data_IF_466201377172
#
_entry.id   IF_466201377172
#
_cell.length_a   1.000
_cell.length_b   1.000
_cell.length_c   1.000
_cell.angle_alpha   90.00
_cell.angle_beta   90.00
_cell.angle_gamma   90.00
#
_symmetry.space_group_name_H-M   'P 1'
#
loop_
_entity.id
_entity.type
_entity.pdbx_description
1 polymer ?
#
# COMPACT_ATOMS: atom_id res chain seq x y z
N UNK A 1 3.11 -0.44 21.29
CA UNK A 1 2.00 -0.55 20.39
C UNK A 1 1.73 -2.42 20.50
N UNK A 2 0.77 -2.84 19.64
CA UNK A 2 0.00 -4.33 19.98
C UNK A 2 0.03 -4.82 18.67
N UNK A 3 0.58 -6.02 18.85
CA UNK A 3 0.87 -6.84 18.00
C UNK A 3 -0.75 -8.17 17.52
N UNK A 4 -1.17 -8.30 16.49
CA UNK A 4 -2.29 -9.13 16.57
C UNK A 4 -2.21 -10.13 15.42
N UNK A 5 -2.56 -11.12 15.43
CA UNK A 5 -2.82 -12.42 14.93
C UNK A 5 -4.40 -12.67 14.13
N UNK A 6 -4.54 -12.14 13.25
CA UNK A 6 -6.03 -12.25 12.49
C UNK A 6 -6.17 -13.01 11.27
N UNK A 7 -7.45 -13.77 11.59
CA UNK A 7 -7.18 -14.90 10.53
C UNK A 7 -8.18 -13.99 9.77
N UNK A 8 -7.41 -14.16 8.29
CA UNK A 8 -7.53 -13.93 6.65
C UNK A 8 -8.53 -14.68 5.83
N UNK A 9 -8.66 -13.80 4.64
CA UNK A 9 -9.19 -14.57 3.48
C UNK A 9 -8.40 -16.24 3.22
N UNK A 10 -9.33 -17.10 3.24
CA UNK A 10 -8.71 -18.56 2.99
C UNK A 10 -8.41 -19.35 4.49
N UNK A 11 -8.57 -18.66 5.47
CA UNK A 11 -8.02 -19.13 7.00
C UNK A 11 -6.40 -18.70 6.42
N UNK A 12 -5.84 -17.76 6.39
CA UNK A 12 -4.65 -17.28 6.75
C UNK A 12 -4.23 -16.67 7.73
N UNK A 13 -3.33 -16.55 8.74
CA UNK A 13 -3.20 -15.69 9.31
C UNK A 13 -2.20 -14.37 9.10
N UNK A 14 -3.33 -13.21 8.91
CA UNK A 14 -2.49 -12.01 8.52
C UNK A 14 -1.76 -11.58 10.10
N UNK A 15 -0.46 -10.68 10.06
CA UNK A 15 0.02 -9.95 11.05
C UNK A 15 -0.73 -8.56 11.47
N UNK A 16 -0.67 -8.13 12.06
CA UNK A 16 -1.20 -6.50 11.97
C UNK A 16 -0.69 -6.11 13.33
N UNK A 17 -0.08 -4.99 13.41
CA UNK A 17 0.51 -4.13 14.48
C UNK A 17 -0.80 -2.60 14.47
N UNK A 18 -1.27 -2.74 15.58
CA UNK A 18 -1.94 -1.38 16.09
C UNK A 18 -0.98 -0.25 17.21
N UNK A 19 -1.49 1.05 16.92
CA UNK A 19 -0.38 2.02 17.90
C UNK A 19 -1.14 3.06 17.80
N UNK A 20 -1.30 4.10 18.71
CA UNK A 20 -2.19 5.19 18.57
C UNK A 20 -3.40 5.29 19.65
N UNK A 21 -3.87 6.35 19.66
CA UNK A 21 -5.14 6.89 20.11
C UNK A 21 -6.44 5.50 20.13
N UNK A 22 -6.36 5.00 20.89
CA UNK A 22 -7.50 4.06 20.52
C UNK A 22 -9.22 4.33 20.30
N UNK A 23 -9.13 5.70 20.95
CA UNK A 23 -10.60 6.80 20.73
C UNK A 23 -10.78 7.37 19.24
N UNK A 24 -9.11 7.56 18.57
CA UNK A 24 -8.81 8.42 17.46
C UNK A 24 -9.80 7.76 16.33
N UNK A 25 -9.49 8.46 15.14
CA UNK A 25 -9.79 8.36 14.16
C UNK A 25 -9.05 7.02 13.78
N UNK A 26 -9.83 5.72 13.10
CA UNK A 26 -9.01 4.66 12.86
C UNK A 26 -7.96 5.02 11.21
N UNK A 27 -6.99 4.32 11.00
CA UNK A 27 -6.42 4.58 9.62
C UNK A 27 -5.54 3.28 9.48
N UNK A 28 -6.27 2.44 8.23
CA UNK A 28 -5.60 1.30 8.16
C UNK A 28 -4.63 1.58 6.71
N UNK A 29 -3.55 1.11 7.06
CA UNK A 29 -1.98 1.69 5.74
C UNK A 29 -1.65 -0.45 5.80
N UNK A 30 -1.91 -0.17 4.34
CA UNK A 30 -1.63 -1.36 3.16
C UNK A 30 -0.46 -0.88 2.51
N UNK A 31 0.87 -1.45 2.73
CA UNK A 31 2.16 -1.66 2.04
C UNK A 31 2.08 -1.54 0.89
N UNK A 32 3.12 -1.93 0.06
CA UNK A 32 3.55 -2.13 -1.29
C UNK A 32 4.43 -3.09 -1.85
N UNK A 33 4.27 -3.60 -2.75
CA UNK A 33 5.06 -4.76 -3.67
C UNK A 33 6.29 -5.14 -2.39
N UNK A 34 6.34 -6.79 -1.58
CA UNK A 34 7.76 -6.99 -1.10
C UNK A 34 8.45 -5.85 0.24
N UNK A 35 7.24 -5.39 0.54
CA UNK A 35 7.20 -4.38 2.21
C UNK A 35 6.54 -5.31 3.43
N UNK A 36 6.57 -4.50 4.24
CA UNK A 36 5.44 -4.96 5.38
C UNK A 36 5.25 -3.73 6.15
N UNK A 37 4.63 -3.46 6.86
CA UNK A 37 4.48 -2.95 8.22
C UNK A 37 5.28 -2.19 8.48
N UNK A 38 6.39 -2.59 8.69
CA UNK A 38 7.54 -1.71 8.81
C UNK A 38 7.80 -0.28 7.87
N UNK A 39 7.58 -0.52 7.04
CA UNK A 39 7.26 0.62 5.83
C UNK A 39 6.73 1.68 6.68
N UNK A 40 5.59 1.61 7.36
CA UNK A 40 4.94 2.85 8.28
C UNK A 40 5.61 3.43 9.26
N UNK A 41 6.84 2.89 9.98
CA UNK A 41 7.42 2.96 10.98
C UNK A 41 7.63 4.59 11.67
N UNK A 42 7.88 5.19 10.58
CA UNK A 42 7.56 6.95 10.61
C UNK A 42 6.46 7.38 11.23
N UNK A 43 5.28 6.77 10.73
CA UNK A 43 3.68 7.16 11.20
C UNK A 43 3.35 6.56 12.18
N UNK A 44 3.45 5.01 12.73
CA UNK A 44 3.15 4.50 13.37
C UNK A 44 3.96 4.96 14.77
N UNK A 45 5.42 5.78 15.04
CA UNK A 45 5.84 6.51 15.79
C UNK A 45 5.69 8.20 15.94
N UNK A 46 4.77 8.52 15.10
CA UNK A 46 4.98 10.10 15.17
C UNK A 46 3.58 10.47 16.21
N UNK A 47 3.48 12.14 16.00
CA UNK A 47 2.47 12.84 16.28
C UNK A 47 0.95 12.31 15.99
N UNK A 48 0.66 11.92 15.03
CA UNK A 48 -0.23 11.30 14.60
C UNK A 48 -0.27 10.36 15.02
N UNK A 49 0.01 9.50 15.98
CA UNK A 49 -0.13 7.89 16.53
C UNK A 49 -0.92 8.85 18.02
N UNK A 50 -0.87 10.42 18.32
CA UNK A 50 -1.86 10.65 19.28
C UNK A 50 -3.17 11.61 19.11
N UNK A 51 -3.45 11.30 17.83
CA UNK A 51 -4.75 12.08 17.10
C UNK A 51 -5.58 10.39 16.76
N UNK A 52 -5.02 9.72 16.18
CA UNK A 52 -5.40 8.51 15.63
C UNK A 52 -5.11 6.96 16.09
N UNK A 53 -5.62 5.95 15.55
CA UNK A 53 -5.55 5.06 15.89
C UNK A 53 -5.20 4.73 14.71
N UNK A 54 -4.12 3.97 14.78
CA UNK A 54 -2.87 3.64 13.80
C UNK A 54 -3.24 2.09 13.54
N UNK A 55 -2.84 1.52 12.17
CA UNK A 55 -3.40 0.14 12.18
C UNK A 55 -2.56 -0.36 10.90
N UNK A 56 -1.18 -0.90 10.69
CA UNK A 56 -0.79 -1.46 9.66
C UNK A 56 -0.71 -2.89 9.48
N UNK A 57 -1.08 -3.16 8.64
CA UNK A 57 -0.82 -5.15 7.79
C UNK A 57 -0.24 -5.50 7.00
N UNK A 58 0.50 -6.31 7.56
CA UNK A 58 1.41 -7.22 6.96
C UNK A 58 0.42 -7.73 5.69
N UNK A 59 0.10 -7.44 4.46
CA UNK A 59 -0.51 -8.53 3.66
C UNK A 59 0.20 -10.03 3.42
N UNK A 60 -1.28 -10.73 2.53
CA UNK A 60 -0.97 -11.96 2.22
C UNK A 60 0.52 -12.25 1.81
N UNK A 61 1.42 -13.07 2.13
CA UNK A 61 2.49 -13.42 1.53
C UNK A 61 3.91 -12.68 2.08
N UNK A 62 3.35 -12.02 2.68
CA UNK A 62 4.32 -10.67 3.10
C UNK A 62 4.88 -9.70 4.63
N UNK A 63 5.84 -9.93 5.36
CA UNK A 63 6.20 -10.06 6.59
C UNK A 63 6.14 -11.35 7.25
N UNK A 64 4.98 -10.81 8.02
CA UNK A 64 5.18 -12.35 9.45
C UNK A 64 3.48 -12.34 9.06
N UNK A 65 2.70 -12.58 8.04
CA UNK A 65 1.44 -12.87 7.04
C UNK A 65 2.04 -14.40 7.19
N UNK A 66 0.88 -15.44 7.04
CA UNK A 66 1.42 -16.64 6.09
C UNK A 66 1.23 -16.14 4.88
N UNK A 67 1.67 -17.07 4.33
CA UNK A 67 2.53 -17.29 2.45
C UNK A 67 2.17 -18.70 1.93
N UNK A 68 1.02 -18.49 2.16
CA UNK A 68 0.41 -19.97 1.10
C UNK A 68 0.82 -19.74 0.07
N UNK A 69 0.73 -20.99 -0.60
CA UNK A 69 1.22 -21.42 -2.18
C UNK A 69 0.51 -21.05 -3.42
N UNK A 70 -1.13 -20.60 -2.87
CA UNK A 70 -1.76 -20.20 -4.09
C UNK A 70 -2.87 -19.09 -3.24
N UNK A 71 -4.09 -18.50 -3.92
CA UNK A 71 -4.69 -17.65 -3.39
C UNK A 71 -4.20 -16.37 -3.96
N UNK A 72 -3.21 -15.76 -4.54
CA UNK A 72 -3.09 -14.28 -4.99
C UNK A 72 -3.59 -13.84 -5.95
N UNK A 73 -4.19 -14.40 -6.61
CA UNK A 73 -5.39 -13.91 -8.12
C UNK A 73 -6.26 -13.76 -7.99
N UNK A 74 -6.99 -14.60 -6.61
CA UNK A 74 -8.72 -14.25 -6.10
C UNK A 74 -8.57 -12.87 -5.42
N UNK A 75 -9.47 -11.77 -6.05
CA UNK A 75 -9.19 -10.41 -5.82
C UNK A 75 -10.50 -10.81 -4.46
N UNK A 76 -11.64 -11.59 -4.13
CA UNK A 76 -11.95 -12.52 -2.98
C UNK A 76 -11.31 -12.31 -1.91
N UNK A 77 -10.07 -12.86 -2.08
CA UNK A 77 -9.54 -13.25 -0.51
C UNK A 77 -8.77 -12.11 -0.26
N UNK A 78 -8.34 -10.95 -1.25
CA UNK A 78 -7.17 -9.89 -0.86
C UNK A 78 -8.44 -8.77 0.22
N UNK A 79 -9.57 -9.58 -0.60
CA UNK A 79 -10.67 -8.25 0.03
C UNK A 79 -10.89 -8.73 1.51
N UNK A 80 -11.14 -10.03 1.90
CA UNK A 80 -11.24 -10.79 2.51
C UNK A 80 -10.43 -10.35 3.98
N UNK A 81 -8.88 -10.41 3.33
CA UNK A 81 -8.43 -9.82 4.17
C UNK A 81 -8.33 -8.33 4.85
N UNK A 82 -8.30 -7.41 4.08
CA UNK A 82 -8.62 -5.95 4.43
C UNK A 82 -10.21 -6.19 5.22
N UNK A 83 -11.20 -6.80 5.05
CA UNK A 83 -12.28 -6.97 5.82
C UNK A 83 -11.98 -7.51 7.25
N UNK A 84 -10.99 -8.59 7.50
CA UNK A 84 -11.03 -9.30 8.52
C UNK A 84 -10.16 -8.22 9.68
N UNK A 85 -9.44 -7.39 9.32
CA UNK A 85 -8.84 -6.68 9.74
C UNK A 85 -10.04 -5.71 10.50
N UNK A 86 -10.68 -5.01 9.21
CA UNK A 86 -11.55 -3.96 10.02
C UNK A 86 -12.47 -4.45 11.25
N UNK A 87 -12.93 -5.62 10.73
CA UNK A 87 -13.69 -6.32 11.57
C UNK A 87 -13.28 -6.95 13.11
N UNK A 88 -12.56 -7.57 13.16
CA UNK A 88 -11.51 -7.94 14.38
C UNK A 88 -11.25 -7.21 15.26
N UNK A 89 -10.88 -6.17 14.44
CA UNK A 89 -10.30 -4.83 15.20
C UNK A 89 -11.18 -3.80 15.98
N UNK A 90 -12.89 -3.77 15.12
CA UNK A 90 -13.68 -3.17 15.42
C UNK A 90 -12.99 -1.89 14.94
N UNK A 91 -12.96 -1.52 13.76
CA UNK A 91 -12.48 -0.08 13.00
C UNK A 91 -13.51 0.45 12.93
N UNK A 92 -13.49 1.35 13.18
CA UNK A 92 -15.11 2.48 13.08
C UNK A 92 -15.15 3.15 11.75
N UNK A 93 -15.27 2.81 10.34
CA UNK A 93 -15.24 3.38 9.07
C UNK A 93 -13.59 4.23 9.18
N UNK A 94 -12.60 2.84 9.28
CA UNK A 94 -11.13 3.53 8.65
C UNK A 94 -11.01 4.33 7.43
N UNK A 95 -10.20 5.31 7.73
CA UNK A 95 -9.25 5.94 6.49
C UNK A 95 -8.44 4.43 6.08
N UNK A 96 -8.63 4.02 4.54
CA UNK A 96 -7.46 3.33 3.90
C UNK A 96 -6.86 3.78 3.25
N UNK A 97 -5.11 3.98 3.47
CA UNK A 97 -4.14 4.12 3.26
C UNK A 97 -3.22 3.14 2.70
N UNK A 98 -3.37 2.96 1.27
CA UNK A 98 -2.63 1.91 0.42
C UNK A 98 -0.87 2.61 -0.42
N UNK A 99 0.12 1.95 -0.01
CA UNK A 99 0.95 2.56 -0.97
C UNK A 99 1.15 1.51 -2.78
N UNK A 100 1.73 1.90 -3.25
CA UNK A 100 1.97 1.17 -4.81
C UNK A 100 1.01 0.23 -4.76
N UNK A 101 1.37 -1.09 -4.67
CA UNK A 101 0.50 -1.85 -4.36
C UNK A 101 -0.54 -2.03 -4.14
N UNK A 102 -0.75 -1.70 -2.64
CA UNK A 102 -1.72 -1.45 -2.02
C UNK A 102 -2.75 -0.34 -2.49
N UNK A 103 -3.12 0.61 -2.91
CA UNK A 103 -4.67 0.61 -3.79
C UNK A 103 -5.14 -0.57 -4.59
N UNK A 104 -4.65 -1.17 -5.48
CA UNK A 104 -5.17 -2.71 -5.49
C UNK A 104 -6.00 -3.84 -4.40
N UNK A 105 -5.21 -3.91 -3.41
CA UNK A 105 -5.75 -4.25 -2.67
C UNK A 105 -7.00 -3.70 -1.97
N UNK A 106 -7.22 -2.27 -2.04
CA UNK A 106 -8.18 -1.61 -1.43
C UNK A 106 -9.29 -1.69 -2.41
N UNK A 107 -9.25 -2.00 -3.42
CA UNK A 107 -9.63 -1.62 -4.87
C UNK A 107 -10.38 -3.22 -4.89
N UNK A 108 -9.61 -4.55 -4.85
CA UNK A 108 -10.32 -5.54 -4.06
C UNK A 108 -11.12 -5.54 -3.00
N UNK A 109 -10.62 -4.76 -1.90
CA UNK A 109 -11.70 -4.66 -0.83
C UNK A 109 -13.40 -3.86 -1.10
N UNK A 110 -13.15 -2.68 -1.93
CA UNK A 110 -14.40 -2.27 -2.40
C UNK A 110 -15.21 -3.08 -4.00
N UNK A 111 -14.45 -3.63 -4.25
CA UNK A 111 -15.24 -4.27 -5.20
C UNK A 111 -16.24 -5.35 -4.21
N UNK A 112 -15.80 -6.29 -3.32
CA UNK A 112 -16.81 -7.18 -2.64
C UNK A 112 -17.32 -6.64 -1.46
N UNK A 113 -17.05 -5.48 -0.97
CA UNK A 113 -17.58 -5.23 0.32
C UNK A 113 -18.37 -3.69 -0.05
N UNK A 114 -17.90 -3.30 -1.38
CA UNK A 114 -18.13 -1.58 -0.99
C UNK A 114 -17.83 -0.18 -0.01
N UNK A 115 -18.28 0.62 -0.23
CA UNK A 115 -17.47 1.66 0.36
C UNK A 115 -18.15 2.35 1.78
N UNK A 116 -19.42 1.69 2.23
CA UNK A 116 -19.86 2.11 2.87
C UNK A 116 -19.24 1.80 4.62
N UNK A 117 -18.51 0.94 4.79
CA UNK A 117 -17.51 0.39 6.12
C UNK A 117 -16.28 1.59 6.26
N UNK A 118 -16.03 2.65 5.47
CA UNK A 118 -14.81 3.07 5.07
C UNK A 118 -15.19 5.02 5.56
N UNK A 119 -14.57 5.67 6.03
CA UNK A 119 -14.31 6.82 5.76
C UNK A 119 -13.87 7.64 4.78
N UNK A 120 -13.04 7.30 3.58
CA UNK A 120 -12.25 7.56 2.98
C UNK A 120 -10.85 6.73 2.24
N UNK A 121 -10.63 7.39 1.51
CA UNK A 121 -8.97 6.25 0.68
C UNK A 121 -7.88 7.30 0.45
N UNK A 122 -6.75 7.20 0.60
CA UNK A 122 -5.47 7.49 0.58
C UNK A 122 -4.69 6.64 -0.75
N UNK A 123 -4.63 6.86 -1.90
CA UNK A 123 -3.88 6.24 -2.79
C UNK A 123 -2.10 7.13 -2.80
N UNK A 124 -1.28 6.31 -2.59
CA UNK A 124 0.10 6.89 -2.35
C UNK A 124 0.49 6.00 -3.56
N UNK A 125 1.53 7.18 -4.41
CA UNK A 125 2.77 6.17 -5.51
C UNK A 125 1.66 5.53 -6.27
N UNK A 126 0.64 5.20 -6.21
CA UNK A 126 -0.16 3.93 -6.30
C UNK A 126 -0.51 3.51 -7.88
N UNK A 127 -1.00 2.12 -8.22
CA UNK A 127 -1.24 1.80 -9.18
C UNK A 127 -3.12 1.42 -9.47
N UNK A 128 -3.56 1.27 -9.82
CA UNK A 128 -5.40 1.01 -10.29
C UNK A 128 -5.19 0.11 -11.00
N UNK A 129 -4.53 0.15 -11.97
CA UNK A 129 -4.82 -1.14 -12.75
C UNK A 129 -3.57 -2.33 -12.66
N UNK A 130 -3.59 -3.41 -13.75
CA UNK A 130 -2.72 -4.52 -13.79
C UNK A 130 -2.73 -5.55 -14.80
N UNK A 131 -1.48 -5.78 -15.29
CA UNK A 131 -1.69 -6.73 -16.43
C UNK A 131 -2.26 -6.13 -17.76
N UNK A 132 -2.36 -4.93 -18.19
CA UNK A 132 -2.54 -4.03 -19.64
C UNK A 132 -1.62 -3.51 -20.05
N UNK A 133 -1.55 -2.67 -20.87
CA UNK A 133 -0.71 -2.11 -21.58
C UNK A 133 -0.81 -0.07 -21.26
N UNK A 134 -2.17 -0.19 -20.49
CA UNK A 134 -2.11 1.18 -19.58
C UNK A 134 -1.60 1.23 -18.67
N UNK A 135 -1.62 -0.05 -17.99
CA UNK A 135 -0.85 -0.47 -16.50
C UNK A 135 0.64 -0.24 -16.79
N UNK A 136 1.03 -0.65 -17.73
CA UNK A 136 2.23 -0.34 -17.75
C UNK A 136 2.71 0.86 -18.02
N UNK A 137 2.11 1.85 -18.99
CA UNK A 137 2.46 3.09 -19.21
C UNK A 137 2.73 3.72 -18.14
N UNK A 138 1.93 3.73 -17.24
CA UNK A 138 2.15 4.56 -15.92
C UNK A 138 3.20 3.97 -14.99
N UNK A 139 4.49 2.86 -15.07
CA UNK A 139 5.57 2.73 -14.73
C UNK A 139 6.86 3.28 -15.53
N UNK A 140 7.91 3.11 -14.62
CA UNK A 140 8.96 3.80 -15.29
C UNK A 140 9.72 2.32 -16.33
N UNK A 141 10.01 2.72 -17.22
CA UNK A 141 11.21 1.91 -17.57
C UNK A 141 12.25 1.10 -16.84
N UNK A 142 12.73 1.69 -16.05
CA UNK A 142 13.96 1.83 -14.61
C UNK A 142 12.94 0.91 -13.83
N UNK A 143 12.28 0.89 -13.73
CA UNK A 143 11.52 -0.23 -12.60
C UNK A 143 10.33 -1.46 -13.18
N UNK A 144 10.49 -1.64 -14.35
CA UNK A 144 9.78 -2.25 -15.30
C UNK A 144 10.88 -3.01 -15.61
N UNK A 145 12.42 -2.52 -15.91
CA UNK A 145 13.61 -3.26 -15.76
C UNK A 145 13.83 -4.27 -14.83
N UNK A 146 13.64 -4.17 -13.74
CA UNK A 146 13.74 -4.61 -12.44
C UNK A 146 12.54 -6.14 -12.58
N UNK A 147 11.74 -5.87 -12.72
CA UNK A 147 10.57 -6.94 -12.82
C UNK A 147 11.17 -8.54 -12.85
N UNK A 148 11.99 -8.94 -13.71
CA UNK A 148 12.43 -10.19 -14.04
C UNK A 148 12.83 -11.12 -13.20
N UNK A 149 14.07 -9.70 -12.57
CA UNK A 149 14.60 -10.40 -10.95
C UNK A 149 14.26 -10.49 -10.01
N UNK A 150 12.82 -10.00 -9.92
CA UNK A 150 12.13 -10.04 -8.71
C UNK A 150 11.64 -11.24 -8.49
N UNK A 151 11.38 -12.60 -9.58
CA UNK A 151 11.44 -13.83 -9.61
C UNK A 151 12.30 -14.91 -9.66
N UNK A 152 13.54 -14.05 -10.45
CA UNK A 152 14.90 -14.88 -10.99
C UNK A 152 14.54 -16.12 -9.78
N UNK A 153 15.14 -16.89 -10.45
CA UNK A 153 15.88 -18.69 -9.55
C UNK A 153 17.07 -18.74 -9.07
N UNK A 154 17.64 -17.48 -9.63
CA UNK A 154 19.71 -16.81 -8.96
C UNK A 154 18.94 -15.62 -8.01
N UNK A 155 19.40 -16.23 -6.38
CA UNK A 155 19.09 -15.49 -5.34
C UNK A 155 20.15 -14.31 -5.12
N UNK A 156 21.12 -14.23 -5.75
CA UNK A 156 22.13 -12.97 -5.72
C UNK A 156 21.40 -11.95 -7.02
N UNK A 157 20.66 -12.34 -8.24
CA UNK A 157 19.87 -11.56 -9.23
C UNK A 157 18.45 -10.93 -8.43
N UNK A 158 18.11 -11.62 -7.37
CA UNK A 158 17.02 -11.25 -7.09
C UNK A 158 17.41 -10.39 -5.99
N UNK A 159 18.14 -10.46 -5.26
CA UNK A 159 18.13 -9.49 -3.91
C UNK A 159 18.72 -7.97 -4.77
N UNK A 160 19.79 -8.56 -5.83
CA UNK A 160 20.13 -6.83 -6.69
C UNK A 160 19.06 -6.62 -7.12
N UNK A 161 17.98 -7.18 -7.98
CA UNK A 161 16.85 -6.53 -8.27
C UNK A 161 16.17 -6.00 -7.03
N UNK A 162 15.65 -6.37 -5.82
CA UNK A 162 14.75 -5.73 -4.54
C UNK A 162 15.53 -4.73 -4.24
N UNK A 163 17.02 -4.55 -3.75
CA UNK A 163 17.94 -3.30 -3.25
C UNK A 163 17.42 -2.14 -4.44
N UNK A 164 17.74 -2.52 -5.96
CA UNK A 164 17.43 -1.76 -6.73
C UNK A 164 15.90 -0.74 -7.02
N UNK A 165 14.99 -1.92 -6.69
CA UNK A 165 14.22 -1.45 -6.53
C UNK A 165 13.68 -0.52 -5.18
N UNK A 166 14.19 -0.63 -4.18
CA UNK A 166 14.44 0.26 -2.99
C UNK A 166 14.94 1.71 -2.91
N UNK A 167 16.01 1.38 -3.97
CA UNK A 167 16.86 2.96 -4.29
C UNK A 167 15.99 3.27 -5.17
N UNK A 168 15.08 2.65 -5.86
CA UNK A 168 14.03 3.53 -6.74
C UNK A 168 13.05 4.43 -5.70
N UNK A 169 12.68 3.37 -4.80
CA UNK A 169 11.20 3.53 -3.99
C UNK A 169 11.67 5.60 -2.94
N UNK A 170 12.73 5.15 -2.53
CA UNK A 170 13.68 5.72 -2.03
C UNK A 170 14.85 7.13 -2.10
N UNK A 171 14.62 8.00 -3.16
CA UNK A 171 15.67 8.66 -3.46
C UNK A 171 16.57 8.91 -2.64
N UNK A 172 16.09 9.79 -1.61
CA UNK A 172 16.65 10.15 -0.49
C UNK A 172 17.38 8.58 0.35
N UNK A 173 19.22 8.97 0.02
CA UNK A 173 19.65 8.03 0.55
C UNK A 173 19.27 7.34 2.01
N UNK A 174 19.20 6.18 2.16
CA UNK A 174 18.48 5.20 3.27
C UNK A 174 19.94 5.26 3.82
N UNK A 175 19.79 5.05 5.31
CA UNK A 175 20.91 4.57 6.15
C UNK A 175 21.44 3.26 6.04
N UNK A 176 22.48 2.47 5.70
CA UNK A 176 22.58 1.11 6.04
C UNK A 176 21.92 0.34 6.97
N UNK A 177 21.32 0.51 7.68
CA UNK A 177 20.21 0.15 8.74
C UNK A 177 18.96 0.01 8.05
N UNK A 178 18.59 0.92 7.32
CA UNK A 178 17.23 1.13 7.20
C UNK A 178 17.03 0.12 5.79
N UNK A 179 18.06 0.30 4.60
CA UNK A 179 18.70 -0.42 3.41
C UNK A 179 18.21 -2.11 3.60
N UNK A 180 19.00 -2.48 5.05
CA UNK A 180 19.45 -3.76 5.13
C UNK A 180 17.90 -4.25 5.81
N UNK A 181 17.23 -3.44 6.90
CA UNK A 181 16.02 -3.90 7.64
C UNK A 181 15.09 -3.89 6.34
N UNK A 182 14.95 -2.70 5.26
CA UNK A 182 13.77 -3.18 4.32
C UNK A 182 14.13 -4.53 3.32
N UNK A 183 15.64 -4.14 2.82
CA UNK A 183 15.57 -5.85 2.05
C UNK A 183 15.67 -6.75 2.60
N UNK A 184 15.82 -6.69 4.08
CA UNK A 184 15.91 -8.35 4.50
C UNK A 184 14.12 -8.59 4.60
N UNK A 185 13.35 -7.56 4.53
CA UNK A 185 11.71 -7.91 4.36
C UNK A 185 11.05 -8.27 2.64
N UNK A 186 11.79 -7.40 2.02
CA UNK A 186 11.60 -8.05 0.34
C UNK A 186 12.20 -9.08 0.21
N UNK A 187 13.43 -9.59 0.82
CA UNK A 187 14.00 -10.91 0.60
C UNK A 187 13.00 -11.93 1.53
N UNK A 188 12.22 -11.60 2.27
CA UNK A 188 11.57 -13.00 3.11
C UNK A 188 10.02 -13.42 2.32
N UNK A 189 9.92 -12.50 1.07
CA UNK A 189 8.85 -12.46 0.34
C UNK A 189 8.99 -13.81 -0.90
N UNK A 190 8.30 -14.73 -0.64
CA UNK A 190 9.23 -15.73 -1.78
C UNK A 190 8.81 -15.52 -3.55
N UNK A 191 9.59 -15.76 -3.78
CA UNK A 191 9.23 -15.15 -5.40
C UNK A 191 8.26 -15.61 -5.72
N UNK A 192 7.79 -16.80 -5.54
CA UNK A 192 6.35 -17.17 -6.39
C UNK A 192 5.40 -16.33 -5.60
N UNK A 193 5.44 -15.76 -5.19
CA UNK A 193 4.35 -14.43 -4.56
C UNK A 193 4.04 -13.52 -4.88
N UNK A 194 5.66 -13.07 -5.66
CA UNK A 194 5.99 -11.68 -6.31
C UNK A 194 5.79 -11.55 -7.62
N UNK A 195 6.03 -12.92 -8.49
CA UNK A 195 5.18 -13.44 -9.26
C UNK A 195 3.61 -13.99 -9.39
N UNK A 196 3.16 -13.96 -8.41
CA UNK A 196 1.87 -14.21 -8.62
C UNK A 196 0.81 -12.65 -8.68
N UNK A 197 1.42 -11.72 -7.81
CA UNK A 197 0.80 -10.42 -7.74
C UNK A 197 1.30 -9.78 -8.75
N UNK A 198 2.27 -9.98 -9.56
CA UNK A 198 2.70 -9.34 -10.81
C UNK A 198 1.86 -9.89 -12.10
N UNK A 199 1.49 -11.02 -12.07
CA UNK A 199 0.61 -11.71 -13.11
C UNK A 199 -0.61 -11.50 -12.91
N UNK A 200 -1.25 -10.60 -12.20
CA UNK A 200 -2.51 -10.40 -11.85
C UNK A 200 -3.15 -9.92 -13.04
N UNK A 201 -4.70 -9.87 -13.57
CA UNK A 201 -4.70 -8.75 -14.13
C UNK A 201 -5.94 -8.00 -13.81
N UNK A 202 -5.91 -6.99 -13.36
CA UNK A 202 -6.76 -6.29 -12.81
C UNK A 202 -7.38 -4.76 -13.73
N UNK A 203 -8.54 -4.81 -13.86
CA UNK A 203 -9.35 -3.64 -14.26
C UNK A 203 -10.28 -3.13 -13.54
N UNK A 204 -10.15 -1.67 -13.07
CA UNK A 204 -11.12 -0.75 -12.10
C UNK A 204 -12.16 0.24 -12.66
N UNK A 205 -11.81 0.53 -14.14
CA UNK A 205 -12.33 1.29 -14.70
C UNK A 205 -13.66 1.11 -14.54
N UNK A 206 -14.63 0.25 -14.28
CA UNK A 206 -15.89 0.20 -13.29
C UNK A 206 -16.08 0.94 -12.43
N UNK A 207 -15.29 0.39 -11.64
CA UNK A 207 -15.33 0.81 -9.99
C UNK A 207 -14.82 2.52 -9.50
N UNK A 208 -13.66 2.78 -10.62
CA UNK A 208 -13.15 4.13 -10.03
C UNK A 208 -14.18 5.31 -9.94
N UNK A 209 -15.30 5.27 -10.91
CA UNK A 209 -15.72 6.45 -11.08
C UNK A 209 -17.10 6.62 -10.34
N UNK A 210 -17.76 4.93 -9.38
CA UNK A 210 -18.60 5.03 -8.63
C UNK A 210 -17.94 4.99 -7.93
N UNK A 211 -16.50 5.43 -6.66
CA UNK A 211 -16.69 6.07 -5.72
C UNK A 211 -16.88 7.11 -5.20
N UNK A 212 -17.53 7.52 -3.84
CA UNK A 212 -18.07 8.40 -3.36
C UNK A 212 -17.94 9.01 -2.37
N UNK A 213 -16.89 8.21 -1.37
CA UNK A 213 -16.29 8.84 -0.49
C UNK A 213 -14.87 9.38 -0.60
N UNK A 214 -14.22 10.19 -0.03
CA UNK A 214 -13.27 11.22 0.03
C UNK A 214 -12.14 10.67 -0.51
N UNK A 215 -11.44 10.87 -1.74
CA UNK A 215 -9.90 10.46 -1.60
C UNK A 215 -8.92 11.18 -2.05
N UNK A 216 -8.39 10.81 -1.32
CA UNK A 216 -6.69 11.67 -1.63
C UNK A 216 -5.94 10.71 -2.44
N UNK A 217 -5.55 11.50 -3.81
CA UNK A 217 -4.48 10.97 -4.01
C UNK A 217 -2.91 11.48 -3.98
N UNK A 218 -1.60 10.87 -3.06
CA UNK A 218 -0.47 11.45 -2.73
C UNK A 218 0.49 10.69 -3.64
N UNK A 219 1.06 11.91 -4.60
CA UNK A 219 2.26 11.05 -5.69
C UNK A 219 3.40 12.21 -5.63
N UNK A 220 4.23 11.67 -5.24
CA UNK A 220 5.64 12.21 -5.23
C UNK A 220 6.14 12.89 -6.39
N UNK A 221 6.70 14.13 -6.58
CA UNK A 221 7.17 14.59 -7.58
C UNK A 221 7.78 14.16 -8.68
N UNK A 222 9.07 13.45 -7.98
CA UNK A 222 9.80 13.05 -8.54
C UNK A 222 9.93 11.42 -8.29
N UNK A 223 9.15 10.57 -8.29
CA UNK A 223 8.88 8.91 -8.56
C UNK A 223 9.30 8.15 -9.68
N UNK A 224 10.33 7.35 -8.86
CA UNK A 224 11.14 6.72 -10.03
C UNK A 224 10.14 5.27 -10.23
N UNK A 225 9.28 4.67 -9.93
CA UNK A 225 8.57 3.53 -10.07
C UNK A 225 7.35 4.30 -11.00
N UNK A 226 6.07 4.89 -10.10
CA UNK A 226 4.68 5.10 -10.81
C UNK A 226 5.49 6.59 -11.46
N UNK A 227 5.09 6.65 -12.54
CA UNK A 227 5.05 8.64 -13.16
C UNK A 227 4.28 9.00 -12.61
N UNK A 228 4.91 9.98 -12.03
CA UNK A 228 4.18 11.01 -11.67
C UNK A 228 2.28 11.91 -12.85
N UNK A 229 2.63 11.25 -14.01
CA UNK A 229 1.35 11.62 -15.02
C UNK A 229 0.59 10.67 -14.56
N UNK A 230 0.44 9.73 -13.75
CA UNK A 230 -0.59 8.52 -13.05
C UNK A 230 -1.23 9.51 -12.50
N UNK A 231 -1.32 10.82 -12.04
CA UNK A 231 -2.19 11.68 -11.23
C UNK A 231 -3.48 11.67 -12.11
N UNK A 232 -3.07 11.79 -13.49
CA UNK A 232 -3.97 12.28 -14.12
C UNK A 232 -5.16 11.56 -14.88
N UNK A 233 -4.13 10.32 -15.09
CA UNK A 233 -5.39 9.20 -14.70
C UNK A 233 -6.39 9.30 -13.77
N UNK A 234 -5.74 8.90 -12.59
CA UNK A 234 -6.56 8.76 -11.14
C UNK A 234 -7.31 9.64 -11.36
N UNK A 235 -7.28 11.00 -11.22
CA UNK A 235 -8.46 12.14 -10.94
C UNK A 235 -9.03 12.14 -12.32
N UNK A 236 -9.17 11.87 -13.49
CA UNK A 236 -9.89 11.70 -14.46
C UNK A 236 -10.76 10.37 -14.38
N UNK A 237 -10.64 9.55 -13.74
CA UNK A 237 -11.33 7.97 -13.35
C UNK A 237 -12.42 8.66 -11.62
N UNK A 238 -11.62 9.54 -10.97
CA UNK A 238 -12.20 9.86 -9.92
C UNK A 238 -12.48 11.42 -9.36
N UNK A 239 -13.38 11.93 -9.91
CA UNK A 239 -12.85 13.79 -10.34
C UNK A 239 -13.10 14.58 -9.30
N UNK A 240 -13.85 14.47 -8.25
CA UNK A 240 -13.47 14.46 -7.08
C UNK A 240 -12.44 14.40 -6.34
N UNK A 241 -11.53 13.36 -6.33
CA UNK A 241 -10.19 13.22 -5.79
C UNK A 241 -9.62 14.68 -5.20
N UNK A 242 -8.84 14.16 -4.17
CA UNK A 242 -8.08 15.61 -4.06
C UNK A 242 -6.36 15.22 -4.47
N UNK A 243 -5.77 16.01 -4.75
CA UNK A 243 -4.49 15.81 -4.95
C UNK A 243 -3.42 16.22 -4.09
N UNK A 244 -2.47 15.89 -3.72
CA UNK A 244 -1.03 15.97 -2.79
C UNK A 244 0.48 15.79 -3.91
N UNK A 245 0.95 16.07 -3.89
CA UNK A 245 2.33 16.44 -4.68
C UNK A 245 3.64 16.80 -4.32
N UNK A 246 4.02 16.36 -3.04
CA UNK A 246 5.05 16.39 -2.43
C UNK A 246 6.28 16.16 -3.12
N UNK A 247 7.63 17.00 -3.27
CA UNK A 247 8.99 16.93 -3.80
C UNK A 247 9.32 16.06 -3.28
N UNK A 248 9.20 14.57 -3.33
CA UNK A 248 9.37 13.65 -2.67
C UNK A 248 9.50 12.46 -3.96
N UNK A 249 10.17 11.26 -3.62
CA UNK A 249 10.00 10.19 -4.95
C UNK A 249 8.48 9.33 -4.35
N UNK A 250 9.45 7.50 -4.22
CA UNK A 250 8.34 6.87 -4.24
C UNK A 250 7.29 6.90 -2.82
N UNK A 251 7.85 6.73 -1.97
CA UNK A 251 7.51 6.90 -0.42
C UNK A 251 7.15 8.39 -0.11
N UNK A 252 6.43 8.80 -0.05
CA UNK A 252 6.56 10.24 0.28
C UNK A 252 5.91 10.28 2.20
N UNK A 253 5.47 9.55 2.16
CA UNK A 253 5.32 9.33 4.04
C UNK A 253 6.55 8.68 4.70
N UNK A 254 7.69 8.48 3.77
CA UNK A 254 9.12 8.27 4.46
C UNK A 254 10.23 9.51 4.17
N UNK A 255 9.80 9.76 2.92
CA UNK A 255 11.13 10.93 2.33
C UNK A 255 10.60 12.03 3.15
N UNK A 256 9.04 12.82 3.38
CA UNK A 256 8.61 14.14 4.29
C UNK A 256 7.44 13.17 5.14
N UNK A 257 8.34 12.48 5.76
CA UNK A 257 7.21 12.33 7.00
C UNK A 257 5.85 12.87 7.52
N UNK A 258 6.81 14.18 8.05
CA UNK A 258 5.77 15.75 8.87
C UNK A 258 5.14 15.61 8.14
N UNK A 259 5.47 16.46 6.59
CA UNK A 259 4.08 16.81 6.09
C UNK A 259 3.16 16.01 5.34
N UNK A 260 3.77 14.36 5.23
CA UNK A 260 2.67 13.60 4.82
C UNK A 260 1.51 13.20 5.70
N UNK A 261 2.25 13.19 6.93
CA UNK A 261 1.41 12.96 8.41
C UNK A 261 0.72 14.41 8.80
N UNK A 262 0.98 15.45 8.88
CA UNK A 262 -0.29 16.66 8.75
C UNK A 262 -1.31 16.63 7.62
N UNK A 263 -0.62 16.29 6.74
CA UNK A 263 -2.01 15.99 5.37
C UNK A 263 -2.80 14.93 5.71
N UNK A 264 -2.57 14.14 5.97
CA UNK A 264 -3.18 12.78 6.49
C UNK A 264 -4.20 13.60 7.36
N UNK A 265 -3.48 14.05 8.84
CA UNK A 265 -4.24 14.33 9.86
C UNK A 265 -5.76 15.44 9.21
N UNK A 266 -5.25 16.20 8.19
CA UNK A 266 -5.88 17.60 7.64
C UNK A 266 -7.14 16.48 7.01
N UNK A 267 -7.00 15.58 6.33
CA UNK A 267 -7.92 14.75 5.42
C UNK A 267 -8.74 14.06 6.44
N UNK A 268 -8.30 13.43 7.45
CA UNK A 268 -9.36 12.63 8.16
C UNK A 268 -10.24 13.63 8.73
N UNK A 269 -9.42 14.81 9.11
CA UNK A 269 -10.33 15.68 10.10
C UNK A 269 -11.77 16.19 8.84
N UNK A 270 -11.37 16.25 7.53
CA UNK A 270 -12.45 17.33 6.76
C UNK A 270 -13.05 15.92 6.40
N UNK A 271 -12.65 14.30 6.26
CA UNK A 271 -13.48 13.70 5.43
C UNK A 271 -14.35 13.46 6.94
N UNK A 272 -15.06 13.52 7.93
CA UNK A 272 -15.90 13.62 9.31
C UNK A 272 -16.83 14.91 9.23
N UNK A 273 -16.50 16.08 8.95
CA UNK A 273 -17.36 17.04 8.55
C UNK A 273 -18.24 16.87 7.68
#
# INVERSE_FOLDING_TARGET
MKTHRITGGGGIQLHVVETGNPRGHPILFIHGLSQCWLTWSRQMNSELAEHCRLVAMDMRGHGFSDKPREGYTDSGLWADDVNAVIQDLSLDHPLLCGWSYGPLVILDYLRHYGEDGISGLNFIGGVTKLGSDEAISVLTPEFLSLVPGFFAKDVEESIRSLESLLRLCFPQKLSAEELYLMLGFGVSVPPYVRQALLSRSLDNDDLLPKIRKPVLITQGADDAVVRPAAVAQHKAAIAHAEIDTPKTGHAPFWDDAAGFNRRIRAFVSAARA
#
